data_IF_804219810747
#
_entry.id   IF_804219810747
#
_cell.length_a   1.000
_cell.length_b   1.000
_cell.length_c   1.000
_cell.angle_alpha   90.00
_cell.angle_beta   90.00
_cell.angle_gamma   90.00
#
_symmetry.space_group_name_H-M   'P 1'
#
loop_
_entity.id
_entity.type
_entity.pdbx_description
1 polymer ?
#
# COMPACT_ATOMS: atom_id res chain seq x y z
N UNK A 1 -8.64 17.37 34.10
CA UNK A 1 -7.86 17.31 32.43
C UNK A 1 -8.55 17.71 31.64
N UNK A 2 -7.87 18.91 30.93
CA UNK A 2 -7.95 19.25 29.74
C UNK A 2 -8.43 18.25 28.64
N UNK A 3 -9.60 18.98 28.15
CA UNK A 3 -10.32 17.88 26.76
C UNK A 3 -9.38 18.28 25.87
N UNK A 4 -8.80 17.27 24.85
CA UNK A 4 -8.86 17.77 23.13
C UNK A 4 -9.37 18.35 22.74
N UNK A 5 -9.60 19.04 22.07
CA UNK A 5 -10.74 19.59 21.10
C UNK A 5 -10.27 19.47 18.86
N UNK A 6 -8.98 18.62 19.36
CA UNK A 6 -8.31 17.81 17.98
C UNK A 6 -7.90 16.64 18.03
N UNK A 7 -8.47 15.73 16.71
CA UNK A 7 -7.86 14.29 16.27
C UNK A 7 -7.16 14.05 15.48
N UNK A 8 -6.05 13.55 15.81
CA UNK A 8 -5.53 13.62 14.80
C UNK A 8 -5.24 11.43 14.48
N UNK A 9 -5.73 11.30 13.28
CA UNK A 9 -5.93 9.93 12.96
C UNK A 9 -4.91 9.68 12.34
N UNK A 10 -3.84 8.13 12.85
CA UNK A 10 -3.01 7.45 11.61
C UNK A 10 -4.42 6.62 10.88
N UNK A 11 -4.10 5.99 9.44
CA UNK A 11 -4.93 5.61 8.67
C UNK A 11 -4.24 4.02 8.86
N UNK A 12 -3.45 3.53 8.53
CA UNK A 12 -3.28 2.33 8.04
C UNK A 12 -2.89 1.46 9.44
N UNK A 13 -3.93 0.31 9.39
CA UNK A 13 -4.19 -0.67 10.56
C UNK A 13 -5.17 0.07 11.68
N UNK A 14 -4.90 1.32 11.93
CA UNK A 14 -5.68 2.17 12.96
C UNK A 14 -7.15 2.30 12.18
N UNK A 15 -7.58 2.77 10.77
CA UNK A 15 -8.59 3.16 10.26
C UNK A 15 -8.79 1.90 9.60
N UNK A 16 -7.80 1.62 8.75
CA UNK A 16 -8.11 0.60 7.67
C UNK A 16 -7.50 -1.02 7.82
N UNK A 17 -9.02 -1.83 7.94
CA UNK A 17 -8.42 -3.23 8.44
C UNK A 17 -7.91 -3.29 7.26
N UNK A 18 -6.54 -4.55 7.38
CA UNK A 18 -5.22 -5.12 5.99
C UNK A 18 -6.08 -6.22 6.26
N UNK A 19 -6.32 -6.97 6.71
CA UNK A 19 -6.81 -8.59 6.83
C UNK A 19 -7.33 -8.95 5.33
N UNK A 20 -7.84 -8.14 4.77
CA UNK A 20 -8.58 -8.44 3.47
C UNK A 20 -7.22 -9.16 2.57
N UNK A 21 -6.15 -8.10 2.46
CA UNK A 21 -5.54 -8.23 1.43
C UNK A 21 -4.00 -9.39 2.03
N UNK A 22 -4.12 -9.88 2.96
CA UNK A 22 -3.01 -11.20 3.47
C UNK A 22 -3.31 -11.87 2.70
N UNK A 23 -4.16 -12.77 1.63
CA UNK A 23 -4.15 -13.70 0.79
C UNK A 23 -3.56 -13.32 -0.67
N UNK A 24 -3.11 -12.11 -1.18
CA UNK A 24 -2.64 -11.23 -1.83
C UNK A 24 -1.01 -11.57 -1.78
N UNK A 25 -1.30 -10.23 -0.79
CA UNK A 25 0.56 -10.28 -0.12
C UNK A 25 1.07 -12.03 -0.11
N UNK A 26 0.53 -12.76 0.53
CA UNK A 26 1.09 -14.01 1.19
C UNK A 26 0.78 -15.05 -0.44
N UNK A 27 0.49 -14.76 -1.37
CA UNK A 27 0.30 -15.17 -2.73
C UNK A 27 2.33 -14.90 -3.41
N UNK A 28 2.24 -13.48 -3.19
CA UNK A 28 3.44 -13.20 -3.63
C UNK A 28 4.98 -13.44 -2.34
N UNK A 29 4.48 -13.80 -1.91
CA UNK A 29 5.55 -14.35 -0.55
C UNK A 29 5.48 -15.94 -0.37
N UNK A 30 5.04 -17.02 -2.06
CA UNK A 30 4.85 -18.28 -2.40
C UNK A 30 4.04 -18.57 -1.33
N UNK A 31 2.65 -17.67 -0.83
CA UNK A 31 1.59 -18.65 -0.37
C UNK A 31 1.84 -18.35 1.63
N UNK A 32 2.58 -18.03 1.78
CA UNK A 32 2.81 -17.89 3.13
C UNK A 32 2.65 -16.04 4.21
N UNK A 33 1.52 -16.29 4.50
CA UNK A 33 0.32 -15.55 4.84
C UNK A 33 1.19 -15.04 6.22
N UNK A 34 1.86 -15.70 6.56
CA UNK A 34 2.28 -15.35 8.31
C UNK A 34 3.50 -14.16 8.10
N UNK A 35 3.94 -14.06 6.63
CA UNK A 35 5.42 -13.18 6.82
C UNK A 35 4.86 -11.66 6.52
N UNK A 36 3.42 -11.23 6.46
CA UNK A 36 2.62 -9.71 6.20
C UNK A 36 3.06 -8.80 7.51
N UNK A 37 2.87 -9.52 8.48
CA UNK A 37 3.27 -8.34 9.78
C UNK A 37 5.19 -8.30 9.42
N UNK A 38 5.58 -9.59 9.14
CA UNK A 38 6.89 -8.78 9.26
C UNK A 38 7.54 -8.05 7.74
N UNK A 39 6.79 -8.21 6.51
CA UNK A 39 6.84 -7.18 5.53
C UNK A 39 6.50 -5.39 5.59
N UNK A 40 5.40 -5.83 6.72
CA UNK A 40 5.00 -4.23 7.45
C UNK A 40 5.74 -4.06 7.92
N UNK A 41 6.21 -4.72 9.12
CA UNK A 41 7.00 -3.77 9.88
C UNK A 41 8.48 -3.74 9.59
N UNK A 42 8.47 -4.03 8.37
CA UNK A 42 10.20 -3.99 7.62
C UNK A 42 9.91 -2.42 6.92
N UNK A 43 9.04 -2.74 6.04
CA UNK A 43 8.55 -1.34 5.46
C UNK A 43 8.37 -0.28 6.03
N UNK A 44 7.84 -0.14 7.13
CA UNK A 44 7.55 0.98 8.58
C UNK A 44 9.04 1.36 8.95
N UNK A 45 10.26 0.21 9.43
CA UNK A 45 11.33 0.41 9.57
C UNK A 45 12.16 1.36 8.83
N UNK A 46 12.56 0.76 7.78
CA UNK A 46 12.91 1.18 6.25
C UNK A 46 12.36 2.94 6.27
N UNK A 47 11.39 3.12 5.73
CA UNK A 47 10.64 4.34 6.04
C UNK A 47 10.98 5.16 6.77
N UNK A 48 11.36 5.22 8.36
CA UNK A 48 11.75 5.48 9.39
C UNK A 48 13.31 6.01 9.03
N UNK A 49 14.31 5.06 8.61
CA UNK A 49 15.87 5.03 8.16
C UNK A 49 15.94 5.95 7.07
N UNK A 50 14.83 6.20 6.01
CA UNK A 50 14.80 6.94 4.69
C UNK A 50 13.91 8.15 4.81
N UNK A 51 14.01 8.49 5.85
CA UNK A 51 14.06 10.07 6.41
C UNK A 51 15.45 10.77 6.81
N UNK A 52 16.49 10.14 7.49
CA UNK A 52 17.79 10.62 7.27
C UNK A 52 18.68 10.91 6.22
N UNK A 53 18.29 10.20 4.96
CA UNK A 53 19.57 10.65 3.59
C UNK A 53 18.57 11.92 3.57
N UNK A 54 19.10 13.17 2.39
CA UNK A 54 18.78 13.81 1.79
C UNK A 54 18.03 13.44 0.56
N UNK A 55 18.00 12.14 -0.01
CA UNK A 55 17.49 11.74 -1.12
C UNK A 55 15.90 11.03 -0.35
N UNK A 56 14.73 11.20 -1.32
CA UNK A 56 13.38 11.07 -0.89
C UNK A 56 12.98 10.02 -1.55
N UNK A 57 12.63 8.72 -1.09
CA UNK A 57 12.37 7.96 -1.73
C UNK A 57 10.44 7.20 -1.22
N UNK A 58 9.73 6.93 -1.90
CA UNK A 58 8.55 6.86 -1.89
C UNK A 58 8.11 5.82 -1.30
N UNK A 59 6.72 6.03 -0.34
CA UNK A 59 6.58 5.18 0.56
C UNK A 59 6.33 3.59 -0.19
N UNK A 60 5.74 3.47 -1.59
CA UNK A 60 5.76 1.86 -2.67
C UNK A 60 7.05 1.78 -2.87
N UNK A 61 7.82 2.68 -3.04
CA UNK A 61 9.42 2.01 -3.46
C UNK A 61 9.89 1.36 -2.04
N UNK A 62 9.74 1.68 -0.86
CA UNK A 62 10.12 0.97 0.25
C UNK A 62 9.49 0.18 0.55
N UNK A 63 8.28 0.02 0.31
CA UNK A 63 7.59 -1.40 0.64
C UNK A 63 7.72 -1.87 -0.55
N UNK A 64 7.78 -2.01 -2.30
CA UNK A 64 8.33 -2.74 -2.87
C UNK A 64 9.77 -3.36 -2.29
N UNK A 65 11.03 -2.56 -1.95
CA UNK A 65 11.90 -2.76 -1.36
C UNK A 65 12.28 -3.80 -0.61
N UNK A 66 11.53 -3.50 0.36
CA UNK A 66 11.41 -4.35 2.00
C UNK A 66 10.59 -5.52 1.47
N UNK A 67 9.39 -5.93 0.29
CA UNK A 67 8.98 -6.82 -0.20
C UNK A 67 10.19 -8.22 -0.82
N UNK A 68 11.06 -7.38 -1.78
CA UNK A 68 11.78 -8.38 -2.20
C UNK A 68 13.02 -8.87 -1.21
N UNK A 69 13.46 -7.76 -0.39
CA UNK A 69 14.59 -8.47 0.81
C UNK A 69 13.82 -9.51 1.40
N UNK A 70 12.58 -9.40 1.82
CA UNK A 70 12.13 -10.08 2.89
C UNK A 70 12.02 -11.95 1.90
N UNK A 71 11.36 -11.30 0.48
CA UNK A 71 11.23 -12.68 -0.05
C UNK A 71 12.64 -13.33 -0.09
N UNK A 72 13.99 -12.83 -0.34
CA UNK A 72 15.20 -13.11 -0.54
C UNK A 72 15.64 -13.79 0.74
N UNK A 73 15.28 -13.24 1.62
CA UNK A 73 15.42 -13.78 3.36
C UNK A 73 14.98 -14.91 3.66
N UNK A 74 13.85 -15.39 2.64
CA UNK A 74 12.91 -16.65 2.84
C UNK A 74 13.14 -17.64 1.85
N UNK A 75 13.98 -17.53 0.96
CA UNK A 75 14.26 -17.60 -0.09
C UNK A 75 12.98 -18.59 -1.10
N UNK A 76 12.33 -17.21 -1.03
CA UNK A 76 11.27 -17.10 -1.88
C UNK A 76 11.59 -16.60 -3.33
N UNK A 77 11.30 -17.01 -4.53
CA UNK A 77 11.53 -16.57 -5.54
C UNK A 77 10.37 -15.57 -5.70
N UNK A 78 10.69 -14.33 -6.36
CA UNK A 78 9.69 -13.18 -6.66
C UNK A 78 10.22 -12.39 -7.58
N UNK A 79 9.13 -12.80 -9.05
CA UNK A 79 9.67 -12.01 -10.47
C UNK A 79 9.21 -10.77 -9.86
N UNK A 80 10.15 -10.04 -10.92
CA UNK A 80 9.47 -8.35 -11.00
C UNK A 80 8.34 -7.83 -11.35
N UNK A 81 8.04 -8.34 -12.10
CA UNK A 81 6.19 -7.95 -11.68
C UNK A 81 5.39 -8.45 -10.15
N UNK A 82 5.86 -9.38 -9.52
CA UNK A 82 4.93 -9.63 -8.21
C UNK A 82 5.83 -9.00 -7.41
N UNK A 83 6.70 -7.91 -7.32
CA UNK A 83 7.22 -7.21 -6.83
C UNK A 83 6.28 -5.79 -6.88
N UNK A 84 5.65 -5.31 -8.17
CA UNK A 84 5.03 -4.25 -8.42
C UNK A 84 4.08 -3.81 -7.34
N UNK A 85 4.22 -2.56 -6.69
CA UNK A 85 3.03 -1.94 -5.28
C UNK A 85 1.98 -1.11 -6.45
N UNK A 86 0.86 -1.63 -5.17
CA UNK A 86 -0.10 -0.89 -5.73
C UNK A 86 -0.98 0.32 -4.59
N UNK A 87 -0.92 1.40 -5.07
CA UNK A 87 -1.27 2.65 -4.49
C UNK A 87 -2.65 2.24 -4.36
N UNK A 88 -3.26 2.56 -3.05
CA UNK A 88 -4.59 2.03 -2.58
C UNK A 88 -5.06 3.33 -1.97
N UNK A 89 -6.07 4.14 -2.75
CA UNK A 89 -6.49 5.59 -1.63
C UNK A 89 -8.03 5.56 -2.58
N UNK A 90 -8.31 6.99 -1.53
CA UNK A 90 -9.89 6.98 -2.04
C UNK A 90 -9.60 8.38 -2.36
N UNK A 91 -9.03 9.50 -2.21
CA UNK A 91 -8.73 10.74 -2.94
C UNK A 91 -8.39 10.59 -4.08
N UNK A 92 -8.72 11.45 -5.07
CA UNK A 92 -8.00 11.55 -6.50
C UNK A 92 -6.53 11.99 -6.53
N UNK A 93 -6.14 12.48 -5.28
CA UNK A 93 -5.00 13.56 -5.75
C UNK A 93 -3.72 12.91 -5.31
N UNK A 94 -3.80 11.53 -3.89
CA UNK A 94 -3.22 10.35 -4.07
C UNK A 94 -2.84 9.62 -4.97
N UNK A 95 -3.92 9.02 -5.87
CA UNK A 95 -3.66 8.34 -6.76
C UNK A 95 -3.11 8.65 -8.45
N UNK A 96 -3.37 10.26 -8.31
CA UNK A 96 -2.58 11.49 -9.34
C UNK A 96 -1.37 11.69 -9.19
N UNK A 97 -0.89 11.58 -8.06
CA UNK A 97 0.71 11.35 -7.62
C UNK A 97 1.83 10.22 -7.98
N UNK A 98 0.68 9.21 -7.23
CA UNK A 98 1.49 7.61 -7.85
C UNK A 98 1.33 7.64 -9.25
N UNK A 99 0.19 8.03 -10.01
CA UNK A 99 0.35 7.58 -11.44
C UNK A 99 1.30 8.16 -12.37
N UNK A 100 2.03 9.77 -11.83
CA UNK A 100 2.81 9.86 -12.31
C UNK A 100 4.41 9.22 -12.13
N UNK A 101 4.20 8.59 -10.56
CA UNK A 101 5.50 7.89 -11.00
C UNK A 101 5.57 6.30 -11.29
N UNK A 102 4.90 6.30 -12.02
CA UNK A 102 4.44 4.99 -12.79
C UNK A 102 3.76 3.53 -12.04
N UNK A 103 3.49 4.36 -10.68
CA UNK A 103 2.47 2.89 -9.99
C UNK A 103 1.36 2.46 -10.64
N UNK A 104 1.04 1.19 -10.63
CA UNK A 104 -0.66 1.02 -10.47
C UNK A 104 -1.24 1.34 -9.21
N UNK A 105 -2.50 1.66 -9.60
CA UNK A 105 -3.58 2.57 -8.27
C UNK A 105 -4.94 1.55 -8.88
N UNK A 106 -5.31 1.49 -7.26
CA UNK A 106 -6.47 1.25 -7.13
C UNK A 106 -7.54 2.17 -6.24
N UNK A 107 -8.83 3.04 -6.73
CA UNK A 107 -9.82 3.87 -5.86
C UNK A 107 -10.39 3.03 -5.50
N UNK A 108 -10.71 3.09 -4.14
CA UNK A 108 -11.78 3.11 -2.85
C UNK A 108 -12.93 3.84 -2.50
N UNK A 109 -13.81 3.70 -3.16
CA UNK A 109 -15.26 4.57 -3.41
C UNK A 109 -15.84 4.67 -1.91
N UNK A 110 -15.41 5.67 -1.39
CA UNK A 110 -15.95 6.24 -0.56
C UNK A 110 -16.87 7.63 -0.14
N UNK A 111 -18.07 7.47 0.46
CA UNK A 111 -18.92 8.82 0.51
C UNK A 111 -18.54 10.34 0.42
N UNK A 112 -18.51 11.00 -0.45
CA UNK A 112 -18.03 12.35 -0.74
C UNK A 112 -16.45 12.34 -1.50
N UNK A 113 -16.11 11.20 -2.09
CA UNK A 113 -14.63 11.46 -2.70
C UNK A 113 -15.07 11.34 -4.18
N UNK A 114 -14.69 11.28 -5.19
CA UNK A 114 -14.25 11.75 -6.55
C UNK A 114 -13.37 11.88 -7.53
N UNK A 115 -13.27 11.28 -8.52
CA UNK A 115 -12.43 11.47 -9.52
C UNK A 115 -12.30 12.36 -10.16
N UNK A 116 -10.90 12.57 -10.25
CA UNK A 116 -10.33 14.17 -10.54
C UNK A 116 -10.88 13.77 -12.81
N UNK A 117 -11.58 14.61 -13.32
CA UNK A 117 -11.43 14.17 -14.67
C UNK A 117 -10.63 14.43 -15.74
N UNK A 118 -9.57 15.53 -14.54
CA UNK A 118 -8.44 15.60 -15.94
C UNK A 118 -7.12 15.20 -15.26
N UNK A 119 -7.04 13.71 -14.62
CA UNK A 119 -6.08 13.19 -14.12
C UNK A 119 -6.55 11.50 -14.87
N UNK A 120 -5.20 10.82 -14.93
CA UNK A 120 -5.21 9.73 -15.64
C UNK A 120 -6.13 8.75 -14.55
N UNK A 121 -7.03 7.91 -15.55
CA UNK A 121 -7.75 6.82 -14.70
C UNK A 121 -7.26 5.42 -13.83
N UNK A 122 -7.37 5.24 -12.49
CA UNK A 122 -6.96 4.24 -11.74
C UNK A 122 -7.25 3.21 -12.46
N UNK A 123 -6.73 2.32 -12.23
CA UNK A 123 -6.50 0.99 -12.84
C UNK A 123 -7.88 -0.26 -12.32
N UNK A 124 -8.00 0.28 -11.19
CA UNK A 124 -8.96 -0.20 -10.57
C UNK A 124 -9.74 0.79 -9.86
N UNK A 125 -11.61 0.66 -9.99
CA UNK A 125 -12.35 1.51 -9.23
C UNK A 125 -13.06 -0.18 -8.39
N UNK A 126 -12.72 0.52 -7.02
CA UNK A 126 -13.63 -0.65 -6.23
C UNK A 126 -14.74 -0.21 -5.10
N UNK A 127 -15.43 -0.51 -4.04
CA UNK A 127 -16.16 0.08 -3.28
C UNK A 127 -15.53 -0.30 -2.38
N UNK A 128 -14.54 -1.45 -1.57
CA UNK A 128 -14.33 -1.56 -0.77
C UNK A 128 -12.67 -2.64 -0.86
N UNK A 129 -11.83 -2.93 0.39
CA UNK A 129 -10.59 -4.14 0.39
C UNK A 129 -10.95 -5.29 -0.16
N UNK A 130 -12.18 -5.65 0.35
CA UNK A 130 -13.00 -6.91 0.16
C UNK A 130 -12.69 -7.28 -1.55
N UNK A 131 -13.31 -6.29 -1.79
CA UNK A 131 -13.53 -6.45 -3.64
C UNK A 131 -11.98 -6.32 -4.16
N UNK A 132 -11.16 -5.57 -3.64
CA UNK A 132 -9.92 -5.60 -4.35
C UNK A 132 -9.30 -6.58 -3.91
N UNK A 133 -9.47 -7.42 -2.80
CA UNK A 133 -9.06 -8.86 -2.55
C UNK A 133 -9.61 -9.52 -3.80
N UNK A 134 -10.31 -9.90 -3.64
CA UNK A 134 -11.15 -10.37 -4.81
C UNK A 134 -10.43 -10.23 -6.12
N UNK A 135 -10.62 -9.03 -6.76
CA UNK A 135 -9.26 -8.58 -8.04
C UNK A 135 -8.22 -9.13 -7.74
N UNK A 136 -7.37 -9.43 -7.07
CA UNK A 136 -6.16 -9.62 -6.84
C UNK A 136 -5.92 -11.38 -6.75
N UNK A 137 -7.06 -11.53 -6.78
CA UNK A 137 -7.45 -13.29 -6.58
C UNK A 137 -6.92 -14.31 -7.57
#
# INVERSE_FOLDING_TARGET
MIKPTVLLFDVNETLLDLRPLRKSIGRALGGREDLLPLWFSTMLHYSLVETLPQDFHGFGEIGTAALRMLAETQQIELSAEAAQVLMVAAHAWDLAGAKKLGLQTAFIQRPGTALYPNTDRPDYVLRDLTELAQRLA
#
